data_IF_883209218747
#
_entry.id   IF_883209218747
#
_cell.length_a   1.000
_cell.length_b   1.000
_cell.length_c   1.000
_cell.angle_alpha   90.00
_cell.angle_beta   90.00
_cell.angle_gamma   90.00
#
_symmetry.space_group_name_H-M   'P 1'
#
loop_
_entity.id
_entity.type
_entity.pdbx_description
1 polymer ?
#
# COMPACT_ATOMS: atom_id res chain seq x y z
N UNK A 1 -2.14 -6.43 24.68
CA UNK A 1 -2.17 -4.58 24.74
C UNK A 1 -3.71 -4.61 23.99
N UNK A 2 -3.98 -3.19 24.59
CA UNK A 2 -5.05 -2.90 23.59
C UNK A 2 -4.29 -2.47 22.08
N UNK A 3 -5.29 -2.34 21.09
CA UNK A 3 -5.11 -2.05 20.13
C UNK A 3 -4.52 -0.68 19.63
N UNK A 4 -3.74 0.19 19.17
CA UNK A 4 -3.77 1.53 18.67
C UNK A 4 -3.49 1.19 17.07
N UNK A 5 -3.70 2.57 16.36
CA UNK A 5 -3.46 2.46 15.06
C UNK A 5 -3.46 4.25 14.51
N UNK A 6 -2.75 3.97 13.70
CA UNK A 6 -2.60 5.59 12.91
C UNK A 6 -3.40 4.90 11.58
N UNK A 7 -4.04 6.21 11.06
CA UNK A 7 -4.53 5.79 9.62
C UNK A 7 -4.16 7.08 8.76
N UNK A 8 -3.86 6.04 7.56
CA UNK A 8 -2.60 6.58 6.60
C UNK A 8 -3.15 7.85 5.79
N UNK A 9 -4.00 7.84 5.86
CA UNK A 9 -5.12 9.53 5.42
C UNK A 9 -4.76 10.77 5.95
N UNK A 10 -5.06 10.47 7.25
CA UNK A 10 -4.72 11.58 8.14
C UNK A 10 -3.47 12.10 9.04
N UNK A 11 -3.34 13.32 8.34
CA UNK A 11 -2.05 14.78 8.41
C UNK A 11 -0.90 14.37 9.54
N UNK A 12 -1.52 14.47 10.35
CA UNK A 12 -1.13 14.42 12.29
C UNK A 12 -0.80 13.04 12.04
N UNK A 13 -1.17 12.00 11.91
CA UNK A 13 -0.69 10.48 11.96
C UNK A 13 0.37 10.14 10.95
N UNK A 14 0.47 10.95 10.09
CA UNK A 14 1.19 10.67 9.00
C UNK A 14 2.13 11.06 9.15
N UNK A 15 2.10 12.99 9.99
CA UNK A 15 3.52 13.43 10.49
C UNK A 15 3.57 12.37 11.21
N UNK A 16 3.24 11.80 12.32
CA UNK A 16 4.38 10.84 13.83
C UNK A 16 4.72 9.76 12.86
N UNK A 17 4.35 9.25 11.36
CA UNK A 17 5.41 8.26 11.05
C UNK A 17 6.17 8.69 10.26
N UNK A 18 6.60 10.21 9.98
CA UNK A 18 7.69 10.60 9.08
C UNK A 18 7.20 10.33 7.82
N UNK A 19 5.96 10.53 6.92
CA UNK A 19 5.21 10.72 5.99
C UNK A 19 4.73 11.60 5.41
N UNK A 20 5.15 11.70 4.27
CA UNK A 20 4.17 13.01 3.72
C UNK A 20 3.06 13.04 2.95
N UNK A 21 2.78 11.59 3.04
CA UNK A 21 1.13 11.15 2.69
C UNK A 21 1.62 10.32 1.42
N UNK A 22 0.74 9.62 0.38
CA UNK A 22 0.66 8.28 -0.60
C UNK A 22 1.23 8.85 -1.27
N UNK A 23 2.17 8.59 -2.39
CA UNK A 23 2.75 8.54 -3.90
C UNK A 23 1.58 8.06 -4.82
N UNK A 24 1.17 8.45 -5.45
CA UNK A 24 0.38 7.41 -6.97
C UNK A 24 1.03 7.62 -8.72
N UNK A 25 1.33 6.44 -9.11
CA UNK A 25 1.24 6.49 -10.33
C UNK A 25 0.45 5.26 -11.16
N UNK A 26 0.05 5.61 -12.49
CA UNK A 26 -1.08 5.10 -12.97
C UNK A 26 -0.26 3.83 -14.32
N UNK A 27 -0.34 2.94 -14.38
CA UNK A 27 -0.62 1.86 -15.36
C UNK A 27 0.19 0.69 -14.33
N UNK A 28 0.09 -0.59 -15.34
CA UNK A 28 1.00 -1.80 -14.31
C UNK A 28 2.59 -2.10 -13.92
N UNK A 29 3.49 -1.07 -15.25
CA UNK A 29 4.40 -0.54 -15.39
C UNK A 29 4.64 1.04 -15.34
N UNK A 30 4.88 2.15 -14.40
CA UNK A 30 4.24 3.58 -14.34
C UNK A 30 5.33 4.02 -15.38
N UNK A 31 5.10 4.92 -16.37
CA UNK A 31 5.56 5.65 -17.47
C UNK A 31 6.08 4.57 -18.97
N UNK A 32 5.74 3.91 -18.71
CA UNK A 32 6.39 2.84 -19.80
C UNK A 32 5.15 3.15 -20.79
N UNK A 33 5.76 3.18 -22.23
CA UNK A 33 4.48 2.86 -23.11
C UNK A 33 3.11 1.78 -22.78
N UNK A 34 2.13 1.48 -23.41
CA UNK A 34 0.48 0.90 -23.06
C UNK A 34 1.01 0.28 -21.57
N UNK A 35 1.07 0.93 -20.62
CA UNK A 35 0.93 1.01 -19.82
C UNK A 35 1.85 0.05 -18.60
N UNK A 36 2.68 -0.41 -19.47
CA UNK A 36 3.43 -1.73 -19.31
C UNK A 36 2.98 -2.32 -19.45
N UNK A 37 1.74 -3.05 -20.37
CA UNK A 37 0.89 -4.58 -20.71
C UNK A 37 1.83 -5.09 -21.50
N UNK A 38 2.92 -5.90 -21.12
CA UNK A 38 3.70 -6.35 -22.35
C UNK A 38 2.99 -8.11 -21.88
N UNK A 39 3.22 -8.87 -22.92
CA UNK A 39 2.71 -10.43 -22.82
C UNK A 39 4.03 -10.93 -22.16
N UNK A 40 3.46 -12.23 -21.14
CA UNK A 40 4.46 -13.05 -19.98
C UNK A 40 5.64 -12.14 -19.73
N UNK A 41 4.85 -10.38 -19.38
CA UNK A 41 5.68 -10.14 -18.10
C UNK A 41 5.94 -10.40 -16.95
N UNK A 42 6.66 -11.16 -16.04
CA UNK A 42 6.77 -11.87 -14.85
C UNK A 42 6.95 -10.48 -13.77
N UNK A 43 6.88 -9.26 -13.67
CA UNK A 43 6.78 -8.94 -12.39
C UNK A 43 7.06 -7.07 -12.83
N UNK A 44 6.86 -6.45 -11.96
CA UNK A 44 6.88 -4.92 -12.05
C UNK A 44 7.89 -4.11 -11.58
N UNK A 45 9.07 -3.17 -11.45
CA UNK A 45 9.51 -2.50 -10.64
C UNK A 45 9.08 -2.04 -9.85
N UNK A 46 8.03 -1.29 -9.94
CA UNK A 46 6.97 -0.45 -8.93
C UNK A 46 7.14 -0.83 -7.62
N UNK A 47 6.89 -2.02 -7.50
CA UNK A 47 6.76 -2.88 -6.28
C UNK A 47 8.46 -3.46 -5.21
N UNK A 48 9.57 -3.30 -5.84
CA UNK A 48 10.96 -2.65 -5.14
C UNK A 48 11.02 -1.86 -4.26
N UNK A 49 11.28 -2.15 -2.96
CA UNK A 49 11.66 -1.22 -2.00
C UNK A 49 12.49 -0.24 -2.53
N UNK A 50 13.25 0.04 -3.27
CA UNK A 50 13.98 1.21 -3.57
C UNK A 50 14.21 1.95 -5.10
N UNK A 51 12.39 1.54 -5.44
CA UNK A 51 11.95 1.83 -6.57
C UNK A 51 11.99 3.33 -6.38
N UNK A 52 12.53 4.27 -7.35
CA UNK A 52 12.17 5.72 -7.33
C UNK A 52 10.95 6.04 -7.76
N UNK A 53 9.84 6.34 -7.14
CA UNK A 53 8.14 7.14 -7.31
C UNK A 53 8.97 8.49 -7.15
N UNK A 54 9.89 9.16 -7.25
CA UNK A 54 9.73 10.53 -6.54
C UNK A 54 9.37 11.27 -8.17
N UNK A 55 9.18 11.26 -9.36
CA UNK A 55 8.43 11.59 -10.25
C UNK A 55 6.78 11.33 -10.20
N UNK A 56 6.03 10.30 -9.26
CA UNK A 56 4.90 10.10 -9.22
C UNK A 56 4.04 11.26 -8.53
N UNK A 57 2.77 11.47 -8.60
CA UNK A 57 1.51 12.09 -7.60
C UNK A 57 2.41 12.23 -6.82
N UNK A 58 1.94 13.46 -5.30
CA UNK A 58 1.93 13.20 -4.13
C UNK A 58 0.86 14.07 -3.26
N UNK A 59 0.93 13.09 -2.57
CA UNK A 59 0.12 13.19 -1.63
C UNK A 59 -1.30 13.27 -1.86
N UNK A 60 -1.53 12.21 -2.81
CA UNK A 60 -2.52 11.91 -3.68
C UNK A 60 -3.66 11.27 -2.03
N UNK A 61 -5.31 11.66 -2.96
CA UNK A 61 -6.25 11.16 -1.79
C UNK A 61 -6.79 9.85 -2.40
N UNK A 62 -6.37 8.39 -1.20
CA UNK A 62 -6.01 7.06 -2.11
C UNK A 62 -7.57 6.22 -2.50
N UNK A 63 -8.91 7.01 -1.88
CA UNK A 63 -9.98 6.77 -2.07
C UNK A 63 -10.44 7.61 -3.13
N UNK A 64 -9.94 8.48 -4.55
CA UNK A 64 -9.86 8.95 -5.47
C UNK A 64 -10.41 7.79 -6.53
N UNK A 65 -11.88 8.06 -7.21
CA UNK A 65 -12.24 6.76 -7.81
C UNK A 65 -11.70 7.28 -9.15
N UNK A 66 -10.53 6.05 -9.54
CA UNK A 66 -9.96 6.33 -11.14
C UNK A 66 -10.34 4.93 -12.01
N UNK A 67 -10.72 5.88 -13.24
CA UNK A 67 -10.80 4.91 -14.40
C UNK A 67 -12.06 3.50 -14.26
N UNK A 68 -12.25 2.95 -15.18
CA UNK A 68 -13.05 1.81 -15.29
C UNK A 68 -12.35 0.48 -16.65
N UNK A 69 -12.27 -0.76 -16.11
CA UNK A 69 -11.93 -1.74 -17.15
C UNK A 69 -10.41 -1.90 -16.97
N UNK A 70 -9.47 -2.31 -17.67
CA UNK A 70 -8.50 -2.63 -17.84
C UNK A 70 -7.55 -1.81 -17.04
N UNK A 71 -7.10 -1.73 -15.93
CA UNK A 71 -6.60 -0.49 -15.74
C UNK A 71 -6.04 -0.71 -14.20
N UNK A 72 -4.52 -0.31 -13.77
CA UNK A 72 -3.72 -0.57 -12.81
C UNK A 72 -3.49 0.77 -12.46
N UNK A 73 -3.03 0.94 -10.90
CA UNK A 73 -2.23 2.18 -10.64
C UNK A 73 -1.64 1.45 -8.94
N UNK A 74 -0.57 2.04 -9.00
CA UNK A 74 0.17 2.01 -7.82
C UNK A 74 0.43 3.05 -6.79
N UNK A 75 0.62 2.66 -5.67
CA UNK A 75 -0.02 3.83 -4.38
C UNK A 75 1.32 3.28 -3.35
N UNK A 76 2.45 4.21 -3.20
CA UNK A 76 3.53 4.03 -2.24
C UNK A 76 3.33 4.88 -1.18
N UNK A 77 3.56 4.34 0.36
CA UNK A 77 4.41 5.16 0.97
C UNK A 77 5.27 4.93 2.08
N UNK A 78 6.20 5.68 2.58
CA UNK A 78 7.09 4.98 3.25
C UNK A 78 6.83 5.54 4.80
N UNK A 79 6.93 5.12 5.52
CA UNK A 79 6.65 5.32 7.10
C UNK A 79 7.85 4.90 7.82
N UNK A 80 8.33 5.49 8.82
CA UNK A 80 9.36 5.16 10.07
C UNK A 80 8.50 5.27 11.28
N UNK A 81 8.64 3.77 12.14
CA UNK A 81 8.24 3.28 13.13
C UNK A 81 9.07 4.61 14.42
N UNK A 82 7.73 5.00 15.15
CA UNK A 82 7.78 5.51 16.21
C UNK A 82 8.66 5.00 17.31
N UNK A 83 9.07 5.59 18.20
CA UNK A 83 9.13 5.02 19.82
C UNK A 83 8.10 4.39 20.88
N UNK A 84 6.96 5.51 20.21
CA UNK A 84 5.29 5.59 20.88
C UNK A 84 4.92 5.75 19.95
N UNK A 85 3.15 5.00 19.95
CA UNK A 85 1.97 5.42 19.56
C UNK A 85 0.93 5.76 20.29
N UNK A 86 0.43 7.17 20.77
CA UNK A 86 -0.28 7.63 20.98
C UNK A 86 -0.34 7.75 22.68
N UNK A 87 1.05 7.84 22.72
CA UNK A 87 2.03 7.90 24.25
C UNK A 87 2.16 6.52 25.07
N UNK A 88 1.67 5.18 23.86
CA UNK A 88 2.22 4.37 24.50
C UNK A 88 3.70 3.41 23.74
N UNK A 89 4.19 2.28 24.61
CA UNK A 89 5.85 1.85 24.13
C UNK A 89 4.72 0.81 22.79
N UNK A 90 6.01 0.90 21.75
CA UNK A 90 6.29 -0.20 20.98
C UNK A 90 6.55 -1.51 21.45
N UNK A 91 7.18 -1.78 22.45
CA UNK A 91 7.64 -3.00 22.88
C UNK A 91 6.61 -3.89 23.17
N UNK A 92 6.87 -4.94 23.01
CA UNK A 92 6.28 -6.45 22.81
C UNK A 92 5.36 -6.07 21.86
N UNK A 93 5.18 -5.04 20.81
CA UNK A 93 4.02 -4.97 19.80
C UNK A 93 4.02 -5.52 18.57
N UNK A 94 3.40 -5.79 17.95
CA UNK A 94 3.67 -6.11 16.07
C UNK A 94 2.70 -5.09 15.69
N UNK A 95 3.43 -4.71 14.20
CA UNK A 95 3.13 -3.70 13.45
C UNK A 95 2.71 -3.99 11.74
N UNK A 96 1.16 -3.86 11.83
CA UNK A 96 0.29 -4.21 10.67
C UNK A 96 -0.21 -3.34 9.96
N UNK A 97 -0.16 -3.74 8.31
CA UNK A 97 -0.87 -2.76 7.40
C UNK A 97 -2.13 -3.30 6.96
N UNK A 98 -3.33 -2.43 6.93
CA UNK A 98 -4.26 -3.14 6.58
C UNK A 98 -5.18 -2.14 5.74
N UNK A 99 -5.82 -3.05 4.53
CA UNK A 99 -6.33 -1.45 3.57
C UNK A 99 -7.38 -2.69 3.20
N UNK A 100 -8.20 -2.31 2.18
CA UNK A 100 -9.07 -2.81 1.61
C UNK A 100 -9.02 -2.21 -0.12
N UNK A 101 -9.02 -3.14 -0.72
CA UNK A 101 -8.59 -2.46 -2.52
C UNK A 101 -9.70 -2.67 -2.99
N UNK A 102 -10.60 -2.01 -3.57
CA UNK A 102 -11.58 -2.16 -4.81
C UNK A 102 -11.48 -2.91 -5.53
N UNK A 103 -11.72 -4.09 -6.52
CA UNK A 103 -11.74 -4.74 -7.60
C UNK A 103 -10.25 -6.18 -7.02
N UNK A 104 -9.07 -5.85 -7.39
CA UNK A 104 -7.70 -6.46 -7.44
C UNK A 104 -6.48 -5.43 -6.66
N UNK A 105 -6.07 -6.27 -5.59
CA UNK A 105 -5.23 -5.51 -5.13
C UNK A 105 -4.01 -6.64 -5.16
N UNK A 106 -2.39 -6.05 -4.63
CA UNK A 106 -1.34 -6.66 -3.99
C UNK A 106 -0.96 -5.85 -2.98
N UNK A 107 -0.08 -6.05 -1.91
CA UNK A 107 0.48 -5.41 -0.87
C UNK A 107 1.89 -6.26 -0.44
N UNK A 108 2.59 -5.22 -0.87
CA UNK A 108 4.38 -5.59 -0.70
C UNK A 108 4.93 -4.78 0.29
N UNK A 109 5.75 -5.01 0.87
CA UNK A 109 6.52 -4.60 2.41
C UNK A 109 7.46 -4.67 2.34
N UNK A 110 8.55 -3.71 2.21
CA UNK A 110 9.77 -3.78 1.54
C UNK A 110 10.26 -4.69 0.13
N UNK A 111 9.16 -4.81 -0.98
CA UNK A 111 9.41 -5.33 -1.68
C UNK A 111 9.31 -6.46 -1.74
N UNK A 112 8.75 -7.27 -0.34
CA UNK A 112 8.03 -8.62 -0.45
C UNK A 112 6.71 -8.45 -0.21
N UNK A 113 6.20 -9.70 -0.96
CA UNK A 113 4.70 -9.87 -1.20
C UNK A 113 4.74 -11.44 0.13
N UNK A 114 4.04 -10.94 1.16
CA UNK A 114 2.74 -12.26 1.46
C UNK A 114 2.42 -13.35 0.54
N UNK A 115 3.27 -14.49 0.38
CA UNK A 115 1.96 -15.19 -0.75
C UNK A 115 0.04 -15.98 -0.42
N UNK A 116 0.19 -15.42 1.03
CA UNK A 116 -1.14 -15.68 1.04
C UNK A 116 -1.85 -14.58 1.40
N UNK A 117 -1.35 -13.89 1.96
CA UNK A 117 -2.24 -12.28 2.41
C UNK A 117 -2.21 -11.28 1.28
N UNK A 118 -0.67 -10.87 0.73
CA UNK A 118 -0.48 -9.66 0.10
C UNK A 118 -0.97 -10.15 -1.32
N UNK A 119 -0.72 -11.33 -1.68
CA UNK A 119 -1.70 -11.54 -3.20
C UNK A 119 -3.15 -11.17 -3.51
N UNK A 120 -3.48 -10.97 -4.60
CA UNK A 120 -4.96 -11.02 -4.99
C UNK A 120 -5.67 -12.49 -4.69
N UNK A 121 -6.45 -11.89 -3.82
CA UNK A 121 -7.38 -13.28 -2.77
C UNK A 121 -8.12 -13.22 -3.50
N UNK A 122 -9.10 -12.27 -3.98
CA UNK A 122 -10.68 -11.89 -4.64
C UNK A 122 -10.95 -10.79 -4.70
N UNK A 123 -12.29 -10.57 -5.38
CA UNK A 123 -12.59 -9.06 -5.54
C UNK A 123 -12.41 -8.28 -3.97
N UNK A 124 -12.47 -7.31 -3.59
CA UNK A 124 -12.79 -6.27 -2.79
C UNK A 124 -12.31 -7.18 -1.28
N UNK A 125 -11.12 -7.91 -1.27
CA UNK A 125 -10.96 -8.75 -0.22
C UNK A 125 -9.53 -7.81 0.37
N UNK A 126 -9.52 -7.77 1.72
CA UNK A 126 -9.39 -7.23 2.79
C UNK A 126 -8.12 -7.39 2.98
N UNK A 127 -6.79 -6.58 3.11
CA UNK A 127 -5.25 -7.07 3.23
C UNK A 127 -4.92 -6.55 4.35
N UNK A 128 -4.37 -7.59 5.40
CA UNK A 128 -3.87 -7.32 6.57
C UNK A 128 -2.68 -8.00 6.21
N UNK A 129 -1.32 -7.46 6.70
CA UNK A 129 0.34 -7.90 6.78
C UNK A 129 1.41 -7.53 7.52
N UNK A 130 2.00 -7.95 7.99
CA UNK A 130 3.31 -7.92 9.26
C UNK A 130 4.02 -6.70 8.16
N UNK A 131 4.14 -5.43 8.84
CA UNK A 131 5.09 -4.85 8.30
C UNK A 131 6.40 -5.15 9.57
N UNK A 132 6.80 -5.15 10.44
CA UNK A 132 7.35 -5.27 11.34
C UNK A 132 7.60 -6.11 12.69
N UNK A 133 8.42 -7.57 12.91
CA UNK A 133 7.43 -8.34 14.17
C UNK A 133 9.18 -9.06 14.30
N UNK A 134 9.44 -8.30 15.13
CA UNK A 134 9.65 -7.14 16.50
C UNK A 134 9.62 -5.77 15.38
N UNK A 135 9.21 -4.33 15.97
CA UNK A 135 9.47 -3.36 15.48
C UNK A 135 10.42 -2.62 15.78
N UNK A 136 11.20 -1.96 15.30
CA UNK A 136 12.31 -1.33 15.62
C UNK A 136 12.19 0.52 15.36
N UNK A 137 11.98 1.46 16.76
CA UNK A 137 12.09 2.26 16.47
C UNK A 137 13.22 3.23 15.73
N UNK A 138 13.01 3.91 14.71
CA UNK A 138 13.44 4.66 13.47
C UNK A 138 13.53 3.86 12.86
N UNK A 139 13.33 2.69 12.32
CA UNK A 139 13.31 1.93 11.10
C UNK A 139 12.40 2.09 9.80
N UNK A 140 12.97 2.47 8.74
CA UNK A 140 11.94 2.95 7.76
C UNK A 140 11.19 1.42 6.86
N UNK A 141 10.23 2.21 6.80
CA UNK A 141 8.98 0.42 5.64
C UNK A 141 8.69 1.23 4.37
N UNK A 142 9.02 0.63 3.91
CA UNK A 142 7.93 0.86 2.21
C UNK A 142 7.12 -0.04 2.15
N UNK A 143 5.69 0.50 2.30
CA UNK A 143 4.39 -0.05 1.83
C UNK A 143 4.06 0.11 -0.35
N UNK A 144 4.09 -0.30 -0.70
CA UNK A 144 3.75 -0.57 -1.99
C UNK A 144 2.05 -1.34 -2.38
N UNK A 145 1.47 -0.83 -2.98
CA UNK A 145 -0.06 -1.25 -3.35
C UNK A 145 -0.26 -0.91 -3.98
N UNK A 146 -0.58 -2.19 -5.13
CA UNK A 146 -0.72 -2.35 -6.64
C UNK A 146 -2.39 -2.77 -6.73
N UNK A 147 -2.99 -1.44 -7.19
CA UNK A 147 -4.44 -1.72 -7.22
C UNK A 147 -4.68 -1.90 -8.54
N UNK A 148 -5.74 -3.15 -9.62
CA UNK A 148 -6.12 -3.00 -10.75
C UNK A 148 -7.29 -3.78 -10.92
N UNK A 149 -7.93 -3.25 -11.92
CA UNK A 149 -8.89 -3.80 -12.65
C UNK A 149 -8.64 -4.22 -13.58
N UNK A 150 -9.16 -5.43 -14.26
CA UNK A 150 -9.03 -6.20 -14.98
C UNK A 150 -10.73 -7.18 -15.71
N UNK A 151 -11.13 -7.52 -16.51
CA UNK A 151 -11.88 -8.07 -17.52
C UNK A 151 -11.91 -9.79 -16.68
N UNK A 152 -11.29 -9.91 -15.82
CA UNK A 152 -11.41 -11.11 -15.19
C UNK A 152 -12.45 -10.67 -14.02
N UNK A 153 -13.12 -12.29 -13.51
CA UNK A 153 -14.89 -12.09 -12.65
C UNK A 153 -15.97 -11.06 -12.66
N UNK A 154 -15.60 -10.29 -13.70
CA UNK A 154 -16.77 -9.19 -14.48
C UNK A 154 -16.61 -7.69 -13.38
N UNK A 155 -15.43 -7.22 -12.54
CA UNK A 155 -15.76 -6.60 -11.56
C UNK A 155 -16.57 -4.78 -12.01
N UNK A 156 -17.27 -4.26 -10.98
CA UNK A 156 -18.06 -3.32 -11.75
C UNK A 156 -17.31 -2.38 -11.18
N UNK A 157 -17.16 -1.00 -11.59
CA UNK A 157 -17.01 -0.03 -10.83
C UNK A 157 -14.98 0.71 -11.42
N UNK A 158 -14.51 1.12 -10.61
CA UNK A 158 -13.64 2.44 -10.63
C UNK A 158 -12.23 1.74 -9.50
N UNK A 159 -11.07 1.98 -9.65
CA UNK A 159 -10.18 1.34 -9.13
C UNK A 159 -9.83 2.59 -7.77
N UNK A 160 -9.63 2.18 -6.64
CA UNK A 160 -8.86 3.30 -5.39
C UNK A 160 -8.86 2.12 -3.86
N UNK A 161 -8.00 2.62 -3.27
CA UNK A 161 -8.09 1.99 -1.62
C UNK A 161 -8.89 2.58 -1.08
N UNK A 162 -9.85 1.78 -0.31
CA UNK A 162 -10.78 2.26 0.71
C UNK A 162 -10.61 2.79 1.80
N UNK A 163 -9.50 2.32 2.49
CA UNK A 163 -8.78 2.73 3.72
C UNK A 163 -7.76 2.69 3.77
N UNK A 164 -6.56 2.98 4.43
CA UNK A 164 -5.11 2.49 4.82
C UNK A 164 -4.91 3.12 6.42
N UNK A 165 -4.59 1.81 6.91
CA UNK A 165 -4.29 1.93 8.16
C UNK A 165 -2.66 0.63 8.80
N UNK A 166 -2.20 1.99 9.91
CA UNK A 166 -0.67 1.13 10.66
C UNK A 166 -1.75 0.86 11.65
N UNK A 167 -1.77 -0.48 12.38
CA UNK A 167 -1.72 -1.07 13.52
C UNK A 167 -0.60 -1.56 14.34
N UNK A 168 -0.38 -1.56 16.03
CA UNK A 168 0.49 -1.68 16.83
C UNK A 168 -0.69 -2.42 17.97
N UNK A 169 -0.22 -3.78 17.74
CA UNK A 169 -1.06 -4.67 19.01
C UNK A 169 0.16 -6.10 19.14
#
# INVERSE_FOLDING_TARGET
MARISYNLENKEDLQALGATGWRRAMGLVPGQPNQGLVAELMETPARAADFDDSSWDKDVDIQERLSKGLTFAWYRIKVTIPAQVKGESISGRRVWFETNVDNYGEVYIDGKIDRNQGVITGNNTGKRLVVADPPTAGASHVIAVLVGNAPLGEPVGTIFMRYATLAFE
#
